data_IF_383256709117
#
_entry.id   IF_383256709117
#
_cell.length_a   1.000
_cell.length_b   1.000
_cell.length_c   1.000
_cell.angle_alpha   90.00
_cell.angle_beta   90.00
_cell.angle_gamma   90.00
#
_symmetry.space_group_name_H-M   'P 1'
#
loop_
_entity.id
_entity.type
_entity.pdbx_description
1 polymer ?
#
# COMPACT_ATOMS: atom_id res chain seq x y z
N UNK A 1 -0.83 0.31 15.41
CA UNK A 1 -1.14 -1.16 15.45
C UNK A 1 -1.21 -0.92 13.08
N UNK A 2 -0.97 -1.82 12.39
CA UNK A 2 -1.32 -1.96 10.97
C UNK A 2 -2.47 -1.10 10.20
N UNK A 3 -3.66 -1.36 10.95
CA UNK A 3 -4.40 -0.34 10.39
C UNK A 3 -4.29 1.27 10.75
N UNK A 4 -3.84 1.76 11.63
CA UNK A 4 -3.86 3.14 12.04
C UNK A 4 -2.76 3.82 10.75
N UNK A 5 -1.71 3.13 10.61
CA UNK A 5 -0.50 3.46 9.80
C UNK A 5 -1.31 3.41 8.34
N UNK A 6 -1.84 2.28 7.83
CA UNK A 6 -2.80 2.01 6.83
C UNK A 6 -3.68 3.02 6.48
N UNK A 7 -3.86 3.83 7.57
CA UNK A 7 -5.37 4.79 7.75
C UNK A 7 -4.54 6.07 7.28
N UNK A 8 -3.55 6.61 8.30
CA UNK A 8 -2.72 7.47 7.41
C UNK A 8 -2.06 7.81 6.63
N UNK A 9 -1.32 6.78 5.64
CA UNK A 9 -0.75 6.75 4.81
C UNK A 9 -2.12 6.92 3.44
N UNK A 10 -3.22 6.39 3.35
CA UNK A 10 -4.39 6.35 2.17
C UNK A 10 -4.75 8.03 3.15
N UNK A 11 -4.96 8.44 4.24
CA UNK A 11 -5.57 10.04 4.19
C UNK A 11 -4.45 10.51 3.38
N UNK A 12 -3.14 10.64 3.55
CA UNK A 12 -2.30 10.92 3.52
C UNK A 12 -2.19 11.07 1.50
N UNK A 13 -2.36 9.72 1.37
CA UNK A 13 -2.55 9.54 -0.16
C UNK A 13 -3.73 10.36 -0.91
N UNK A 14 -4.83 9.94 -0.51
CA UNK A 14 -5.83 10.75 -0.62
C UNK A 14 -5.86 11.90 -0.63
N UNK A 15 -5.59 12.99 0.03
CA UNK A 15 -5.30 14.41 0.08
C UNK A 15 -4.27 14.99 -0.63
N UNK A 16 -3.11 14.29 -1.15
CA UNK A 16 -2.30 14.13 -1.99
C UNK A 16 -2.86 14.34 -3.78
N UNK A 17 -3.58 13.12 -3.41
CA UNK A 17 -4.44 12.69 -4.71
C UNK A 17 -5.51 13.58 -5.01
N UNK A 18 -6.15 14.53 -4.08
CA UNK A 18 -6.98 15.99 -4.28
C UNK A 18 -6.57 16.54 -5.09
N UNK A 19 -4.61 17.41 -4.36
CA UNK A 19 -4.31 18.08 -4.93
C UNK A 19 -3.74 18.37 -6.17
N UNK A 20 -3.34 16.97 -6.79
CA UNK A 20 -2.90 16.61 -8.17
C UNK A 20 -4.10 16.85 -9.27
N UNK A 21 -5.12 16.96 -8.89
CA UNK A 21 -5.52 17.66 -10.19
C UNK A 21 -5.54 19.08 -10.83
N UNK A 22 -4.45 19.60 -10.27
CA UNK A 22 -4.11 21.02 -10.86
C UNK A 22 -2.80 20.72 -11.89
N UNK A 23 -2.46 20.65 -12.58
CA UNK A 23 -1.15 20.58 -13.63
C UNK A 23 -1.54 20.71 -14.92
N UNK A 24 -2.56 21.67 -16.00
CA UNK A 24 -2.88 22.10 -17.35
C UNK A 24 -0.96 21.96 -17.27
N UNK A 25 -0.36 21.23 -18.39
CA UNK A 25 0.91 20.69 -19.16
C UNK A 25 0.67 20.28 -20.75
N UNK A 26 0.71 21.61 -21.50
CA UNK A 26 0.99 21.13 -22.91
C UNK A 26 2.07 21.18 -22.90
N UNK A 27 2.15 19.51 -23.04
CA UNK A 27 3.95 19.06 -24.08
C UNK A 27 3.68 18.12 -25.53
N UNK A 28 3.77 19.12 -26.14
CA UNK A 28 4.12 18.74 -27.18
C UNK A 28 5.14 17.35 -27.57
N UNK A 29 5.07 16.21 -28.24
CA UNK A 29 5.46 15.35 -28.72
C UNK A 29 6.25 14.51 -27.14
N UNK A 30 5.87 13.02 -27.52
CA UNK A 30 6.68 12.19 -26.62
C UNK A 30 5.49 11.13 -26.10
N UNK A 31 4.65 9.86 -26.00
CA UNK A 31 4.54 9.33 -25.68
C UNK A 31 3.81 9.42 -24.25
N UNK A 32 2.17 9.12 -24.44
CA UNK A 32 1.33 9.68 -23.40
C UNK A 32 1.19 8.17 -22.94
N UNK A 33 1.99 7.49 -22.01
CA UNK A 33 1.47 6.45 -21.27
C UNK A 33 0.28 7.47 -20.12
N UNK A 34 -0.58 6.84 -20.24
CA UNK A 34 -2.11 7.38 -19.46
C UNK A 34 -2.23 6.67 -18.74
N UNK A 35 -1.46 6.40 -17.44
CA UNK A 35 -1.32 5.79 -16.12
C UNK A 35 -2.68 6.85 -16.02
N UNK A 36 -4.05 6.36 -15.62
CA UNK A 36 -5.49 5.83 -15.08
C UNK A 36 -4.87 6.57 -13.93
N UNK A 37 -5.76 7.57 -13.71
CA UNK A 37 -5.30 8.11 -12.28
C UNK A 37 -6.03 6.93 -11.21
N UNK A 38 -6.13 5.55 -10.73
CA UNK A 38 -6.54 5.08 -9.80
C UNK A 38 -6.55 6.18 -8.60
N UNK A 39 -7.67 6.44 -8.55
CA UNK A 39 -8.28 7.11 -7.09
C UNK A 39 -8.31 5.99 -5.90
N UNK A 40 -7.18 6.22 -5.58
CA UNK A 40 -7.05 5.43 -3.82
C UNK A 40 -8.46 5.61 -2.88
N UNK A 41 -9.17 4.80 -2.35
CA UNK A 41 -10.11 4.42 -1.76
C UNK A 41 -9.76 4.14 -0.42
N UNK A 42 -10.09 5.18 0.95
CA UNK A 42 -9.78 4.52 2.04
C UNK A 42 -10.68 3.22 2.87
N UNK A 43 -10.39 1.98 3.05
CA UNK A 43 -11.31 1.05 3.26
C UNK A 43 -11.72 0.87 4.98
N UNK A 44 -12.42 0.73 4.90
CA UNK A 44 -13.08 0.24 6.89
C UNK A 44 -11.87 -0.73 7.35
N UNK A 45 -12.05 -0.30 8.52
CA UNK A 45 -11.31 -1.24 9.18
C UNK A 45 -11.30 -2.95 8.98
N UNK A 46 -12.70 -3.31 9.19
CA UNK A 46 -13.00 -4.46 8.94
C UNK A 46 -12.90 -5.06 7.75
N UNK A 47 -12.45 -4.18 6.58
CA UNK A 47 -12.57 -4.41 5.30
C UNK A 47 -10.65 -5.05 4.72
N UNK A 48 -10.08 -3.72 5.74
CA UNK A 48 -8.69 -3.73 5.92
C UNK A 48 -8.17 -4.78 6.55
N UNK A 49 -8.83 -5.44 7.57
CA UNK A 49 -8.74 -6.41 8.22
C UNK A 49 -8.67 -8.14 8.18
N UNK A 50 -10.04 -7.98 7.05
CA UNK A 50 -10.07 -8.56 5.91
C UNK A 50 -9.01 -9.50 4.87
N UNK A 51 -8.18 -7.77 4.36
CA UNK A 51 -7.25 -8.49 3.46
C UNK A 51 -5.93 -8.52 4.15
N UNK A 52 -5.91 -8.54 4.99
CA UNK A 52 -4.67 -8.76 6.34
C UNK A 52 -4.76 -10.41 6.71
N UNK A 53 -5.98 -10.69 6.60
CA UNK A 53 -6.19 -12.09 6.92
C UNK A 53 -5.67 -12.96 5.89
N UNK A 54 -6.17 -12.68 4.65
CA UNK A 54 -5.57 -13.44 3.51
C UNK A 54 -4.42 -13.08 3.49
N UNK A 55 -3.48 -12.09 4.41
CA UNK A 55 -1.98 -11.87 3.85
C UNK A 55 -1.22 -13.11 4.55
N UNK A 56 -2.14 -13.45 5.42
CA UNK A 56 -1.38 -14.58 6.52
C UNK A 56 -1.73 -15.94 5.61
N UNK A 57 -3.12 -16.38 5.38
CA UNK A 57 -3.18 -17.43 4.36
C UNK A 57 -2.30 -17.75 3.33
N UNK A 58 -1.91 -16.60 2.50
CA UNK A 58 -0.63 -16.53 1.94
C UNK A 58 0.77 -16.89 2.26
N UNK A 59 0.68 -16.88 3.35
CA UNK A 59 1.96 -17.09 4.49
C UNK A 59 2.92 -16.04 3.72
N UNK A 60 2.42 -14.45 3.63
CA UNK A 60 3.19 -13.27 3.77
C UNK A 60 3.52 -12.71 5.02
N UNK A 61 2.74 -13.15 5.87
CA UNK A 61 2.45 -12.90 7.05
C UNK A 61 2.77 -13.85 8.16
N UNK A 62 3.12 -14.36 8.86
CA UNK A 62 2.86 -15.12 10.10
C UNK A 62 3.51 -14.47 11.57
N UNK A 63 2.37 -15.36 12.58
CA UNK A 63 2.58 -15.04 14.00
C UNK A 63 4.34 -15.07 14.60
N UNK A 64 4.26 -13.85 15.58
CA UNK A 64 5.86 -14.22 15.96
C UNK A 64 5.99 -15.52 16.90
N UNK A 65 7.14 -16.17 16.73
CA UNK A 65 6.95 -17.45 17.92
C UNK A 65 7.10 -16.93 19.48
N UNK A 66 6.86 -15.81 19.81
CA UNK A 66 6.89 -15.59 21.22
C UNK A 66 5.81 -14.93 21.24
N UNK A 67 4.73 -15.27 20.64
CA UNK A 67 3.13 -14.13 20.46
C UNK A 67 2.43 -15.04 21.70
N UNK A 68 2.24 -13.93 22.78
CA UNK A 68 2.05 -14.81 23.86
C UNK A 68 0.35 -14.64 23.60
N UNK A 69 -0.21 -15.13 25.21
CA UNK A 69 -1.90 -15.38 25.31
C UNK A 69 -2.60 -14.43 25.24
N UNK A 70 -2.55 -13.48 24.21
CA UNK A 70 -3.31 -11.96 23.78
C UNK A 70 -4.19 -11.95 22.98
N UNK A 71 -5.17 -11.32 22.84
CA UNK A 71 -6.34 -10.99 22.00
C UNK A 71 -5.94 -11.33 20.26
N UNK A 72 -6.00 -11.93 19.59
CA UNK A 72 -5.98 -12.27 18.15
C UNK A 72 -5.81 -11.00 17.25
N UNK A 73 -6.21 -9.83 17.72
CA UNK A 73 -6.09 -8.35 17.00
C UNK A 73 -5.11 -7.74 17.43
N UNK A 74 -4.09 -8.30 18.61
CA UNK A 74 -2.96 -7.45 18.89
C UNK A 74 -2.03 -8.68 18.95
N UNK A 75 -1.96 -9.57 18.11
CA UNK A 75 -0.59 -10.46 18.27
C UNK A 75 0.28 -9.87 17.37
N UNK A 76 1.36 -9.77 17.36
CA UNK A 76 2.55 -9.56 16.84
C UNK A 76 2.43 -10.49 15.67
N UNK A 77 2.99 -10.02 13.73
CA UNK A 77 2.92 -10.67 12.91
C UNK A 77 4.32 -10.23 12.66
N UNK A 78 4.73 -11.31 12.23
CA UNK A 78 6.21 -11.06 11.36
C UNK A 78 6.20 -11.30 9.93
N UNK A 79 6.78 -10.57 9.20
CA UNK A 79 6.64 -10.08 7.51
C UNK A 79 7.53 -11.18 6.99
N UNK A 80 7.25 -11.67 6.17
CA UNK A 80 7.78 -13.05 5.39
C UNK A 80 8.33 -13.22 4.39
N UNK A 81 8.75 -11.07 3.88
CA UNK A 81 9.05 -10.57 3.06
C UNK A 81 10.26 -9.61 3.18
N UNK A 82 11.23 -9.46 2.04
CA UNK A 82 12.12 -8.11 2.59
C UNK A 82 11.81 -6.91 1.56
N UNK A 83 12.24 -6.02 2.12
CA UNK A 83 11.89 -4.42 1.72
C UNK A 83 11.98 -4.69 0.18
N UNK A 84 13.42 -5.00 -0.07
CA UNK A 84 13.01 -5.02 -1.85
C UNK A 84 12.44 -5.73 -2.64
N UNK A 85 12.15 -7.00 -2.18
CA UNK A 85 11.09 -8.28 -2.44
C UNK A 85 9.59 -7.04 -2.68
N UNK A 86 9.15 -6.33 -1.80
CA UNK A 86 8.25 -5.71 -1.59
C UNK A 86 8.01 -4.12 -2.67
N UNK A 87 8.84 -3.56 -2.40
CA UNK A 87 9.53 -2.79 -3.49
C UNK A 87 9.57 -2.61 -4.87
N UNK A 88 10.14 -3.94 -5.60
CA UNK A 88 10.37 -4.64 -6.70
C UNK A 88 9.26 -4.97 -7.20
N UNK A 89 8.24 -5.85 -6.90
CA UNK A 89 6.75 -6.21 -7.34
C UNK A 89 5.71 -4.85 -7.44
N UNK A 90 6.30 -4.01 -6.85
CA UNK A 90 4.93 -2.86 -6.45
C UNK A 90 5.31 -1.96 -7.76
N UNK A 91 6.87 -2.51 -8.05
CA UNK A 91 7.36 -0.53 -9.05
C UNK A 91 7.03 -1.59 -10.70
N UNK A 92 7.04 -2.97 -10.70
CA UNK A 92 6.63 -3.90 -11.75
C UNK A 92 5.22 -4.09 -12.01
N UNK A 93 4.26 -4.07 -10.97
CA UNK A 93 2.92 -4.01 -11.58
C UNK A 93 2.42 -2.93 -12.48
N UNK A 94 1.20 -3.20 -13.55
CA UNK A 94 1.25 -2.73 -14.65
C UNK A 94 0.29 -1.57 -14.02
N UNK A 95 -0.62 -1.46 -12.94
CA UNK A 95 -1.81 -0.57 -13.09
C UNK A 95 -1.42 -0.31 -11.58
N UNK A 96 0.07 -0.40 -10.58
CA UNK A 96 0.07 0.53 -9.27
C UNK A 96 -0.64 1.66 -9.37
N UNK A 97 -1.03 2.00 -8.17
CA UNK A 97 -1.65 3.84 -8.42
C UNK A 97 -0.08 4.27 -7.91
N UNK A 98 0.43 5.55 -8.63
CA UNK A 98 1.46 6.43 -8.82
C UNK A 98 2.37 7.03 -7.07
N UNK A 99 1.07 6.85 -6.29
CA UNK A 99 1.08 7.25 -5.09
C UNK A 99 2.02 5.75 -4.08
N UNK A 100 1.71 4.91 -4.16
CA UNK A 100 1.95 3.70 -4.31
C UNK A 100 3.67 3.62 -4.49
N UNK A 101 3.55 3.54 -5.77
CA UNK A 101 4.96 3.50 -6.54
C UNK A 101 5.76 4.43 -5.88
N UNK A 102 5.45 5.46 -5.71
CA UNK A 102 6.77 6.54 -5.01
C UNK A 102 6.73 6.04 -3.80
N UNK A 103 5.93 5.25 -2.77
CA UNK A 103 6.01 5.08 -1.55
C UNK A 103 7.18 3.97 -1.67
N UNK A 104 7.24 3.20 -2.60
CA UNK A 104 7.82 1.94 -2.78
C UNK A 104 9.35 2.52 -3.11
N UNK A 105 9.60 3.23 -4.24
CA UNK A 105 10.85 3.57 -4.94
C UNK A 105 11.67 4.28 -3.44
N UNK A 106 11.18 5.15 -2.24
CA UNK A 106 11.91 5.29 -1.28
C UNK A 106 12.13 4.55 -0.25
N UNK A 107 11.95 3.14 -0.70
CA UNK A 107 12.36 2.17 1.16
C UNK A 107 13.12 1.39 0.11
N UNK A 108 13.68 1.65 -0.97
CA UNK A 108 15.46 0.77 -1.77
C UNK A 108 16.76 1.27 -0.98
#
# INVERSE_FOLDING_TARGET
MVYDEYKDFMDMAVARGSSASSSLGVSSGGAITSTESVSLRLYKKAVALKAFEHLVEAELLRAADNAGKGPKQYRMMRVMLDSSQISDIVLKHRDCPTVVARWAARRQ
#
